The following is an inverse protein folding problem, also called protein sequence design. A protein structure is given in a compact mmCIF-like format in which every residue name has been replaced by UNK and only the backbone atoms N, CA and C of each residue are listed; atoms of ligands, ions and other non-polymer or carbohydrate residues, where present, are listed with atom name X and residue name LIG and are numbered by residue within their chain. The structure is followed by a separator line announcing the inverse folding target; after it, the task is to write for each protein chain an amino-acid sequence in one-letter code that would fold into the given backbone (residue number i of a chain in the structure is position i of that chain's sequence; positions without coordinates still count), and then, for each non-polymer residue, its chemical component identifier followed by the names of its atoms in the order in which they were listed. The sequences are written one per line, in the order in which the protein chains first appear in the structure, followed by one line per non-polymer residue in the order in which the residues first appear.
data_IF_545647297368
#
_entry.id   IF_545647297368
#
_cell.length_a   1.000
_cell.length_b   1.000
_cell.length_c   1.000
_cell.angle_alpha   90.00
_cell.angle_beta   90.00
_cell.angle_gamma   90.00
#
_symmetry.space_group_name_H-M   'P 1'
#
loop_
_entity.id
_entity.type
_entity.pdbx_description
1 polymer ?
#
# COMPACT_ATOMS: atom_id res chain seq x y z
N UNK A 1 -0.77 -0.92 -18.21
CA UNK A 1 -0.43 -2.17 -17.96
C UNK A 1 -0.37 -2.02 -16.69
N UNK A 2 -1.42 -3.33 -15.99
CA UNK A 2 -1.51 -3.36 -14.47
C UNK A 2 -0.66 -4.04 -14.20
N UNK A 3 0.07 -3.78 -12.96
CA UNK A 3 1.36 -4.37 -12.29
C UNK A 3 1.53 -4.98 -11.33
N UNK A 4 1.77 -5.99 -10.44
CA UNK A 4 2.17 -6.66 -9.35
C UNK A 4 2.85 -6.15 -8.73
N UNK A 5 4.06 -4.95 -8.82
CA UNK A 5 4.64 -4.26 -8.65
C UNK A 5 6.24 -5.20 -7.97
N UNK A 6 6.33 -6.23 -9.21
CA UNK A 6 7.48 -6.72 -8.82
C UNK A 6 8.77 -6.07 -9.63
N UNK A 7 9.98 -6.39 -8.92
CA UNK A 7 10.98 -6.31 -9.53
C UNK A 7 11.52 -6.59 -11.06
N UNK A 8 11.18 -7.16 -11.71
CA UNK A 8 11.54 -7.44 -12.97
C UNK A 8 10.29 -6.12 -14.06
N UNK A 9 9.46 -5.64 -13.39
CA UNK A 9 8.80 -4.64 -14.03
C UNK A 9 9.04 -3.50 -14.18
N UNK A 10 10.34 -2.92 -13.10
CA UNK A 10 10.77 -1.75 -13.45
C UNK A 10 11.88 -2.08 -14.45
N UNK A 11 11.96 -3.46 -15.01
CA UNK A 11 12.44 -3.44 -16.63
C UNK A 11 12.09 -2.67 -17.84
N UNK A 12 10.74 -2.65 -17.40
CA UNK A 12 9.59 -2.10 -18.67
C UNK A 12 9.61 -0.67 -18.20
N UNK A 13 9.78 -0.05 -17.37
CA UNK A 13 10.04 1.69 -17.17
C UNK A 13 11.46 1.90 -18.10
N UNK A 14 12.58 1.00 -17.68
CA UNK A 14 13.67 1.29 -18.38
C UNK A 14 13.44 1.48 -19.71
N UNK A 15 13.09 0.41 -19.95
CA UNK A 15 12.93 0.17 -21.57
C UNK A 15 11.93 1.07 -22.22
N UNK A 16 10.74 1.24 -21.69
CA UNK A 16 9.84 3.00 -22.45
C UNK A 16 10.10 3.82 -22.24
N UNK A 17 10.96 4.38 -21.33
CA UNK A 17 12.20 5.47 -21.20
C UNK A 17 12.87 5.50 -22.37
N UNK A 18 13.71 4.49 -22.76
CA UNK A 18 14.64 4.39 -23.71
C UNK A 18 13.85 4.33 -24.97
N UNK A 19 12.76 3.97 -24.93
CA UNK A 19 11.64 4.05 -26.25
C UNK A 19 10.73 5.08 -26.87
N UNK A 20 11.26 6.45 -25.56
CA UNK A 20 10.33 7.70 -25.01
C UNK A 20 8.44 7.06 -25.61
N UNK A 21 8.24 5.75 -24.73
CA UNK A 21 7.39 5.79 -25.03
C UNK A 21 6.29 5.82 -23.86
N UNK A 22 5.13 6.57 -23.81
CA UNK A 22 4.59 6.72 -22.11
C UNK A 22 3.93 5.90 -21.47
N UNK A 23 4.32 4.98 -20.27
CA UNK A 23 3.81 3.83 -19.81
C UNK A 23 3.06 4.47 -18.53
N UNK A 24 1.78 3.91 -18.52
CA UNK A 24 0.78 4.10 -17.11
C UNK A 24 1.06 2.60 -16.74
N UNK A 25 1.72 2.66 -15.52
CA UNK A 25 1.86 1.21 -14.12
C UNK A 25 1.02 1.96 -13.21
N UNK A 26 -0.10 0.86 -12.89
CA UNK A 26 -0.99 0.71 -12.14
C UNK A 26 -0.57 -0.58 -10.90
N UNK A 27 -0.21 -0.14 -9.66
CA UNK A 27 -0.05 -1.41 -8.88
C UNK A 27 -1.22 -2.87 -8.92
N UNK A 28 -1.54 -3.52 -8.46
CA UNK A 28 -2.33 -4.51 -8.52
C UNK A 28 -2.83 -4.54 -6.78
N UNK A 29 -3.76 -3.86 -6.59
CA UNK A 29 -3.92 -3.73 -5.32
C UNK A 29 -4.66 -5.12 -4.89
N UNK A 30 -4.70 -6.12 -5.51
CA UNK A 30 -5.48 -7.45 -4.52
C UNK A 30 -4.23 -7.92 -4.04
N UNK A 31 -2.82 -8.30 -4.64
CA UNK A 31 -1.87 -8.70 -3.37
C UNK A 31 -1.18 -7.75 -2.43
N UNK A 32 -1.59 -6.44 -2.60
CA UNK A 32 -1.28 -4.96 -1.85
C UNK A 32 -2.07 -4.93 -0.39
N UNK A 33 -3.43 -5.19 -0.39
CA UNK A 33 -5.09 -5.29 0.29
C UNK A 33 -3.77 -6.50 1.26
N UNK A 34 -2.94 -7.62 1.59
CA UNK A 34 -2.81 -8.41 2.56
C UNK A 34 -2.04 -7.70 3.72
N UNK A 35 -1.07 -6.54 2.83
CA UNK A 35 -0.50 -5.54 3.62
C UNK A 35 -1.44 -5.11 4.21
N UNK A 36 -2.73 -4.46 4.20
CA UNK A 36 -3.44 -3.96 4.96
C UNK A 36 -4.01 -4.29 6.11
N UNK A 37 -4.38 -5.70 5.81
CA UNK A 37 -4.99 -7.04 6.94
C UNK A 37 -3.68 -7.10 7.74
N UNK A 38 -2.26 -7.37 7.35
CA UNK A 38 -1.51 -7.87 8.45
C UNK A 38 -1.47 -6.36 9.43
N UNK A 39 -1.17 -5.07 8.33
CA UNK A 39 -1.64 -4.05 9.62
C UNK A 39 -2.87 -4.01 11.01
N UNK A 40 -3.98 -4.18 9.91
CA UNK A 40 -5.15 -4.39 10.89
C UNK A 40 -5.02 -5.48 12.26
N UNK A 41 -4.47 -6.88 11.86
CA UNK A 41 -4.64 -7.53 12.69
C UNK A 41 -3.38 -7.29 13.86
N UNK A 42 -2.56 -5.95 13.94
CA UNK A 42 -1.96 -5.68 14.37
C UNK A 42 -2.44 -4.81 15.47
N UNK A 43 -3.60 -4.23 15.49
CA UNK A 43 -4.57 -2.98 15.85
C UNK A 43 -5.89 -3.45 15.98
N UNK A 44 -6.49 -4.91 15.91
CA UNK A 44 -7.80 -5.49 16.12
C UNK A 44 -7.67 -6.82 16.37
N UNK A 45 -8.44 -7.30 17.05
CA UNK A 45 -8.52 -8.72 17.10
C UNK A 45 -9.21 -9.06 15.57
N UNK A 46 -8.66 -10.52 15.40
CA UNK A 46 -8.55 -10.86 13.81
C UNK A 46 -10.32 -11.48 14.00
N UNK A 47 -10.91 -10.60 12.62
CA UNK A 47 -12.57 -11.58 12.30
C UNK A 47 -13.37 -10.47 13.05
N UNK A 48 -12.46 -9.15 13.31
CA UNK A 48 -14.07 -7.99 14.12
C UNK A 48 -14.31 -7.23 13.04
N UNK A 49 -15.66 -6.85 13.42
CA UNK A 49 -15.65 -5.65 12.01
C UNK A 49 -15.17 -4.61 12.12
N UNK A 50 -14.95 -3.94 13.18
CA UNK A 50 -13.83 -3.00 13.18
C UNK A 50 -12.01 -3.20 12.38
N UNK A 51 -12.00 -4.50 12.29
CA UNK A 51 -10.85 -4.55 11.20
C UNK A 51 -10.57 -4.22 9.54
N UNK A 52 -12.27 -5.42 9.39
CA UNK A 52 -12.81 -4.69 8.07
C UNK A 52 -13.19 -3.45 7.54
N UNK A 53 -14.02 -2.89 8.52
CA UNK A 53 -14.02 -1.51 8.46
C UNK A 53 -12.89 -0.33 8.18
N UNK A 54 -11.84 -0.87 9.20
CA UNK A 54 -10.49 -0.22 9.25
C UNK A 54 -9.76 -0.59 7.59
N UNK A 55 -10.03 -1.77 7.63
CA UNK A 55 -9.35 -1.98 6.22
C UNK A 55 -10.14 -1.63 4.61
N UNK A 56 -10.93 -1.65 4.73
CA UNK A 56 -11.83 -0.98 3.93
C UNK A 56 -11.81 0.51 3.53
N UNK A 57 -11.57 0.96 4.70
CA UNK A 57 -11.31 2.54 4.68
C UNK A 57 -10.32 2.86 4.06
N UNK A 58 -9.07 2.17 4.69
CA UNK A 58 -7.46 2.32 3.83
C UNK A 58 -7.52 2.28 2.80
N UNK A 59 -8.24 1.01 2.68
CA UNK A 59 -7.92 0.34 0.73
C UNK A 59 -8.84 1.63 0.26
N UNK A 60 -10.36 2.15 0.78
CA UNK A 60 -10.51 3.10 -0.74
C UNK A 60 -9.38 4.85 -0.34
N UNK A 61 -8.87 5.22 0.75
CA UNK A 61 -7.70 5.92 0.72
C UNK A 61 -6.56 5.98 -0.14
N UNK A 62 -6.35 4.68 -0.27
CA UNK A 62 -5.35 4.02 -0.96
C UNK A 62 -5.40 4.08 -2.39
N UNK A 63 -6.55 3.82 -2.88
CA UNK A 63 -7.60 3.99 -4.15
C UNK A 63 -7.70 5.51 -4.67
N UNK A 64 -8.24 6.52 -3.58
CA UNK A 64 -7.97 7.51 -3.83
C UNK A 64 -6.40 8.86 -3.80
N UNK A 65 -5.51 7.55 -4.13
CA UNK A 65 -4.35 8.27 -4.38
C UNK A 65 -3.51 8.54 -3.28
N UNK A 66 -4.11 8.13 -1.65
CA UNK A 66 -3.54 8.70 -0.41
C UNK A 66 -2.69 7.82 0.20
N UNK A 67 -2.20 7.05 -0.54
CA UNK A 67 -0.78 5.79 -0.45
C UNK A 67 -0.13 6.72 1.12
N UNK A 68 0.60 7.93 1.26
CA UNK A 68 1.57 8.49 1.87
C UNK A 68 0.63 8.93 3.30
N UNK A 69 -0.93 8.88 3.16
CA UNK A 69 -1.54 9.32 4.16
C UNK A 69 -1.85 7.91 5.70
N UNK A 70 -2.09 7.23 4.79
CA UNK A 70 -2.32 5.97 5.28
C UNK A 70 -0.90 4.78 5.86
N UNK A 71 0.09 5.47 5.35
CA UNK A 71 1.02 5.29 6.01
C UNK A 71 1.52 5.83 6.72
N UNK A 72 1.34 7.05 6.99
CA UNK A 72 1.91 7.51 8.34
C UNK A 72 0.46 7.55 9.51
N UNK A 73 -1.03 6.71 9.24
CA UNK A 73 -1.61 6.38 10.24
C UNK A 73 -1.71 5.33 10.63
N UNK A 74 -0.99 4.53 9.86
CA UNK A 74 -0.19 3.01 10.55
C UNK A 74 0.49 3.50 11.07
N UNK A 75 1.88 4.10 10.84
CA UNK A 75 2.67 4.54 12.37
C UNK A 75 2.06 4.70 13.33
N UNK A 76 1.27 5.90 13.36
CA UNK A 76 0.81 6.55 14.47
C UNK A 76 -0.27 5.58 15.15
N UNK A 77 -0.74 4.52 14.48
CA UNK A 77 -1.55 3.75 15.15
C UNK A 77 -0.65 2.65 16.19
N UNK A 78 0.55 2.52 15.49
CA UNK A 78 1.41 1.83 15.86
C UNK A 78 2.21 1.99 17.48
N UNK A 79 2.71 3.55 17.10
CA UNK A 79 2.82 4.04 17.94
C UNK A 79 2.39 4.31 19.44
N UNK A 80 0.55 4.38 19.26
CA UNK A 80 0.11 4.88 20.17
C UNK A 80 -0.22 2.94 21.10
N UNK A 81 0.10 1.70 20.67
CA UNK A 81 0.35 0.55 21.23
C UNK A 81 1.28 -0.06 21.95
N UNK A 82 1.63 -1.22 22.80
CA UNK A 82 2.59 -1.52 23.09
C UNK A 82 2.54 -2.89 22.38
N UNK A 83 3.13 -2.53 21.32
CA UNK A 83 3.44 -3.88 20.16
C UNK A 83 4.78 -4.11 20.26
N UNK A 84 4.95 -5.51 20.09
CA UNK A 84 6.26 -6.02 20.32
C UNK A 84 7.23 -5.57 19.36
N UNK A 85 8.49 -5.61 18.90
CA UNK A 85 9.27 -5.11 17.95
C UNK A 85 8.81 -5.59 17.00
N UNK A 86 8.51 -6.86 16.79
CA UNK A 86 8.06 -7.77 15.48
C UNK A 86 6.77 -7.28 14.74
N UNK A 87 6.13 -6.78 15.41
CA UNK A 87 5.07 -5.86 15.07
C UNK A 87 4.95 -4.52 14.93
N UNK A 88 5.90 -3.88 15.38
CA UNK A 88 6.55 -2.59 15.01
C UNK A 88 7.27 -2.69 13.53
N UNK A 89 8.11 -3.50 13.13
CA UNK A 89 8.94 -3.87 12.23
C UNK A 89 7.63 -4.41 10.82
N UNK A 90 6.46 -5.32 11.36
CA UNK A 90 5.64 -5.63 10.20
C UNK A 90 4.79 -4.66 10.38
N UNK A 91 4.18 -3.52 10.94
CA UNK A 91 3.75 -2.31 10.95
C UNK A 91 4.55 -1.28 9.23
N UNK A 92 6.19 -1.17 10.05
CA UNK A 92 6.11 -0.04 9.48
C UNK A 92 6.92 -0.77 8.18
N UNK A 93 7.17 -2.04 7.84
CA UNK A 93 6.71 -3.07 6.15
C UNK A 93 5.69 -2.51 5.44
N UNK A 94 4.43 -1.89 6.41
CA UNK A 94 3.47 -1.77 5.39
C UNK A 94 3.68 -0.60 5.09
N UNK A 95 4.31 0.33 6.05
CA UNK A 95 3.81 1.67 5.83
C UNK A 95 4.82 1.95 4.76
N UNK A 96 6.73 1.35 4.65
CA UNK A 96 6.86 1.62 3.98
C UNK A 96 6.58 1.21 2.12
N UNK A 97 5.90 0.02 2.43
CA UNK A 97 5.22 -0.36 0.46
C UNK A 97 4.50 0.95 0.22
N UNK A 98 3.71 1.38 1.28
CA UNK A 98 2.91 2.19 0.61
C UNK A 98 3.52 3.64 -0.04
N UNK A 99 4.58 3.78 0.88
CA UNK A 99 5.68 5.15 0.56
C UNK A 99 6.21 4.90 -0.76
N UNK A 100 7.24 3.75 -0.97
CA UNK A 100 7.67 3.43 -1.68
C UNK A 100 7.35 3.41 -3.02
N UNK A 101 5.67 3.08 -3.33
CA UNK A 101 5.01 2.56 -4.24
C UNK A 101 4.17 4.34 -4.58
N UNK A 102 4.12 5.11 -3.93
CA UNK A 102 3.19 6.17 -3.91
C UNK A 102 3.03 6.75 -5.54
N UNK A 103 3.84 6.64 -6.16
CA UNK A 103 3.76 6.72 -7.75
C UNK A 103 3.42 5.80 -8.22
N UNK A 104 2.83 4.62 -8.46
CA UNK A 104 2.08 3.29 -8.92
C UNK A 104 0.86 3.21 -7.82
N UNK A 105 0.63 3.95 -6.73
CA UNK A 105 -0.67 4.24 -6.45
C UNK A 105 -1.29 5.17 -6.48
N UNK A 106 -0.97 5.99 -7.97
CA UNK A 106 -2.39 6.97 -8.46
C UNK A 106 -3.11 6.82 -9.06
N UNK A 107 -4.35 6.05 -8.21
CA UNK A 107 -5.13 5.64 -9.22
C UNK A 107 -6.09 6.30 -9.12
N UNK A 108 -6.15 7.71 -8.78
CA UNK A 108 -7.35 8.58 -9.16
C UNK A 108 -6.84 9.17 -10.81
N UNK A 109 -5.56 9.51 -10.87
CA UNK A 109 -5.01 10.05 -12.13
C UNK A 109 -4.85 8.83 -13.14
N UNK A 110 -4.91 7.57 -13.19
CA UNK A 110 -5.28 6.10 -13.95
C UNK A 110 -5.92 5.90 -14.17
N UNK A 111 -7.13 5.82 -13.47
CA UNK A 111 -8.47 5.01 -13.95
C UNK A 111 -9.81 6.21 -14.16
N UNK A 112 -9.37 7.23 -14.69
CA UNK A 112 -10.54 8.54 -15.29
C UNK A 112 -11.14 8.02 -16.43
#
# INVERSE_FOLDING_TARGET
MLVDGQEYQHRYIKISNSLRVNLTIILDIRNKIEYLWDAAHLFFNESTRSCEDWVGSKLLDVLNSQGRKVAGSIRMSAAKRNLSDKQLIQAETCANYLTKNKEYIDYQNYLQ
#
